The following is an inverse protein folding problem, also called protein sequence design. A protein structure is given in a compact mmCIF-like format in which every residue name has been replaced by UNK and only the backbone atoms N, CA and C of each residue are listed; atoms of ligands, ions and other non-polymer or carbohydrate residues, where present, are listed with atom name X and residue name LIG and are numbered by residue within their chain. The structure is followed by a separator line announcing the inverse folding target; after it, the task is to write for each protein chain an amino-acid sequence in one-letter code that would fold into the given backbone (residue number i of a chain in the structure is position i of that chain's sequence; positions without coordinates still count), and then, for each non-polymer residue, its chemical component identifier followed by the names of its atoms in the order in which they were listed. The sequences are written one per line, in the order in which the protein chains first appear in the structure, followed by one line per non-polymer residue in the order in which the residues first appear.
data_IF_351444343528
#
_entry.id   IF_351444343528
#
_cell.length_a   1.000
_cell.length_b   1.000
_cell.length_c   1.000
_cell.angle_alpha   90.00
_cell.angle_beta   90.00
_cell.angle_gamma   90.00
#
_symmetry.space_group_name_H-M   'P 1'
#
loop_
_entity.id
_entity.type
_entity.pdbx_description
1 polymer ?
#
# COMPACT_ATOMS: atom_id res chain seq x y z
N UNK A 1 -8.37 41.03 -18.20
CA UNK A 1 -9.02 40.49 -19.54
C UNK A 1 -10.37 40.58 -19.87
N UNK A 2 -11.30 41.03 -20.02
CA UNK A 2 -12.92 41.61 -20.54
C UNK A 2 -12.92 40.73 -21.01
N UNK A 3 -14.18 39.79 -21.29
CA UNK A 3 -15.29 39.07 -22.16
C UNK A 3 -15.35 39.36 -23.30
N UNK A 4 -15.41 40.97 -23.78
CA UNK A 4 -15.31 41.58 -24.79
C UNK A 4 -14.38 40.89 -25.75
N UNK A 5 -12.72 41.22 -25.20
CA UNK A 5 -11.82 40.81 -26.27
C UNK A 5 -11.68 39.27 -26.51
N UNK A 6 -12.59 38.58 -25.65
CA UNK A 6 -12.28 36.87 -25.85
C UNK A 6 -13.99 37.08 -26.98
N UNK A 7 -14.67 37.15 -26.67
CA UNK A 7 -15.66 37.08 -27.33
C UNK A 7 -15.75 37.80 -29.02
N UNK A 8 -14.80 38.89 -29.02
CA UNK A 8 -14.39 38.89 -30.12
C UNK A 8 -13.15 38.26 -31.30
N UNK A 9 -12.72 37.64 -30.49
CA UNK A 9 -11.16 36.49 -31.04
C UNK A 9 -12.23 35.44 -31.39
N UNK A 10 -13.16 34.55 -30.44
CA UNK A 10 -14.01 33.90 -30.87
C UNK A 10 -14.78 33.96 -32.52
N UNK A 11 -15.71 35.69 -32.18
CA UNK A 11 -16.23 35.87 -32.96
C UNK A 11 -15.43 35.36 -34.49
N UNK A 12 -14.24 36.09 -34.55
CA UNK A 12 -13.03 36.10 -35.71
C UNK A 12 -12.88 34.42 -35.82
N UNK A 13 -12.59 33.63 -35.36
CA UNK A 13 -12.27 32.47 -35.40
C UNK A 13 -13.44 31.55 -36.19
N UNK A 14 -14.29 31.67 -35.51
CA UNK A 14 -15.76 30.61 -36.10
C UNK A 14 -16.78 31.43 -37.11
N UNK A 15 -16.79 32.81 -37.32
CA UNK A 15 -17.12 33.64 -38.54
C UNK A 15 -16.93 32.78 -40.12
N UNK A 16 -15.85 31.96 -40.70
CA UNK A 16 -15.10 31.22 -41.46
C UNK A 16 -16.30 29.99 -41.71
N UNK A 17 -15.79 29.29 -40.02
CA UNK A 17 -16.79 28.22 -40.16
C UNK A 17 -18.00 28.28 -40.60
N UNK A 18 -19.05 29.24 -39.44
CA UNK A 18 -20.30 29.47 -39.67
C UNK A 18 -20.96 29.87 -41.27
N UNK A 19 -19.82 30.89 -42.26
CA UNK A 19 -20.18 30.47 -43.29
C UNK A 19 -20.36 29.57 -44.15
N UNK A 20 -19.66 28.98 -44.04
CA UNK A 20 -19.26 27.63 -44.89
C UNK A 20 -20.39 26.59 -44.30
N UNK A 21 -20.48 26.32 -43.32
CA UNK A 21 -21.91 25.87 -42.87
C UNK A 21 -22.89 26.43 -42.82
N UNK A 22 -23.10 27.55 -43.38
CA UNK A 22 -24.92 27.96 -44.00
C UNK A 22 -25.24 28.24 -45.07
N UNK A 23 -23.99 27.61 -46.39
CA UNK A 23 -23.83 27.40 -47.53
C UNK A 23 -24.76 25.76 -47.77
N UNK A 24 -23.93 24.98 -46.71
CA UNK A 24 -24.07 23.35 -47.25
C UNK A 24 -25.57 22.86 -46.00
N UNK A 25 -25.86 24.22 -44.97
CA UNK A 25 -27.21 23.95 -44.38
C UNK A 25 -28.74 24.04 -45.08
N UNK A 26 -28.12 25.00 -46.32
CA UNK A 26 -29.24 24.99 -46.87
C UNK A 26 -29.95 23.72 -48.45
N UNK A 27 -29.06 23.25 -47.96
CA UNK A 27 -28.83 21.63 -48.83
C UNK A 27 -29.50 20.46 -47.92
N UNK A 28 -29.75 20.68 -46.67
CA UNK A 28 -30.07 19.74 -45.48
C UNK A 28 -31.37 20.90 -44.49
N UNK A 29 -31.87 19.34 -44.15
CA UNK A 29 -33.40 19.90 -43.40
C UNK A 29 -32.76 20.18 -41.98
N UNK A 30 -33.14 21.41 -41.57
CA UNK A 30 -32.72 21.91 -40.49
C UNK A 30 -32.79 20.71 -39.10
N UNK A 31 -33.99 20.03 -38.97
CA UNK A 31 -34.07 18.76 -38.27
C UNK A 31 -32.48 18.36 -38.18
N UNK A 32 -32.30 17.50 -39.00
CA UNK A 32 -31.09 16.28 -39.05
C UNK A 32 -29.67 17.44 -38.74
N UNK A 33 -29.55 18.37 -39.46
CA UNK A 33 -28.59 19.42 -38.75
C UNK A 33 -28.36 19.10 -36.96
N UNK A 34 -29.74 19.29 -36.54
CA UNK A 34 -29.63 19.46 -34.72
C UNK A 34 -29.66 18.15 -34.49
N UNK A 35 -29.97 16.73 -35.35
CA UNK A 35 -29.97 15.57 -34.82
C UNK A 35 -28.09 14.92 -34.63
N UNK A 36 -27.28 15.64 -36.00
CA UNK A 36 -26.00 15.18 -36.34
C UNK A 36 -25.13 16.01 -34.78
N UNK A 37 -25.82 17.26 -34.53
CA UNK A 37 -25.08 18.08 -33.43
C UNK A 37 -25.24 17.05 -32.06
N UNK A 38 -26.65 17.17 -31.83
CA UNK A 38 -27.05 15.90 -30.32
C UNK A 38 -26.24 14.56 -29.87
N UNK A 39 -25.67 14.35 -31.45
CA UNK A 39 -24.73 12.74 -31.24
C UNK A 39 -23.42 13.09 -31.45
N UNK A 40 -22.90 14.63 -32.29
CA UNK A 40 -21.27 14.91 -32.22
C UNK A 40 -21.07 15.41 -30.34
N UNK A 41 -22.50 16.10 -29.57
CA UNK A 41 -22.24 16.37 -28.54
C UNK A 41 -22.49 15.41 -27.51
N UNK A 42 -23.04 14.23 -27.85
CA UNK A 42 -22.87 12.88 -26.95
C UNK A 42 -21.96 11.70 -27.25
N UNK A 43 -21.56 11.92 -28.27
CA UNK A 43 -20.09 11.66 -28.69
C UNK A 43 -18.65 12.12 -27.64
N UNK A 44 -18.96 13.01 -27.78
CA UNK A 44 -17.87 14.32 -27.46
C UNK A 44 -17.63 13.60 -25.47
N UNK A 45 -19.42 13.95 -25.01
CA UNK A 45 -18.80 13.55 -23.88
C UNK A 45 -18.31 11.68 -23.34
N UNK A 46 -19.15 10.90 -24.34
CA UNK A 46 -19.25 9.65 -23.80
C UNK A 46 -17.53 9.25 -24.23
N UNK A 47 -16.52 9.74 -25.33
CA UNK A 47 -15.12 9.53 -25.77
C UNK A 47 -14.26 9.93 -24.30
N UNK A 48 -14.89 10.99 -23.31
CA UNK A 48 -14.20 11.53 -22.78
C UNK A 48 -13.83 10.89 -21.15
N UNK A 49 -14.81 9.93 -21.78
CA UNK A 49 -14.92 8.71 -20.32
C UNK A 49 -13.85 7.71 -21.02
N UNK A 50 -13.32 7.52 -22.50
CA UNK A 50 -12.64 6.28 -22.66
C UNK A 50 -11.36 7.06 -22.92
N UNK A 51 -10.48 6.86 -21.63
CA UNK A 51 -8.99 6.98 -21.46
C UNK A 51 -8.65 5.85 -21.79
N UNK A 52 -8.41 5.56 -23.43
CA UNK A 52 -7.09 4.34 -24.01
C UNK A 52 -5.95 5.41 -23.36
N UNK A 53 -5.23 4.88 -22.62
CA UNK A 53 -3.51 5.97 -22.60
C UNK A 53 -2.89 5.20 -21.22
N UNK A 54 -2.17 4.43 -21.21
CA UNK A 54 -1.05 4.43 -20.88
C UNK A 54 -0.08 3.07 -21.69
N UNK A 55 1.22 2.78 -21.06
CA UNK A 55 1.97 1.77 -21.39
C UNK A 55 1.08 0.56 -20.94
N UNK A 56 1.23 -0.33 -22.20
CA UNK A 56 0.89 -1.61 -22.41
C UNK A 56 1.40 -2.39 -20.99
N UNK A 57 0.15 -2.73 -20.44
CA UNK A 57 0.61 -3.52 -19.15
C UNK A 57 1.60 -5.03 -19.39
N UNK A 58 2.03 -4.74 -17.84
CA UNK A 58 3.07 -6.15 -17.99
C UNK A 58 1.81 -7.78 -18.42
N UNK A 59 2.52 -8.86 -19.03
CA UNK A 59 1.34 -9.36 -19.48
C UNK A 59 0.38 -9.75 -18.59
N UNK A 60 -1.18 -10.38 -19.20
CA UNK A 60 -1.78 -10.78 -18.24
C UNK A 60 -1.54 -11.75 -17.39
N UNK A 61 -0.83 -12.60 -18.38
CA UNK A 61 -0.19 -14.24 -17.66
C UNK A 61 0.18 -13.96 -16.58
N UNK A 62 0.81 -13.26 -16.37
CA UNK A 62 1.90 -12.70 -14.80
C UNK A 62 1.00 -12.28 -13.86
N UNK A 63 0.08 -11.18 -14.36
CA UNK A 63 -1.05 -10.87 -13.60
C UNK A 63 -2.14 -12.37 -12.27
N UNK A 64 -2.29 -12.86 -13.77
CA UNK A 64 -2.86 -14.40 -13.35
C UNK A 64 -1.94 -15.06 -12.48
N UNK A 65 -0.93 -15.56 -12.82
CA UNK A 65 -0.11 -15.55 -11.94
C UNK A 65 0.31 -14.97 -10.59
N UNK A 66 0.55 -14.28 -10.07
CA UNK A 66 0.19 -13.41 -9.17
C UNK A 66 -1.05 -13.42 -8.22
N UNK A 67 -2.51 -14.02 -9.17
CA UNK A 67 -3.63 -13.75 -8.35
C UNK A 67 -3.37 -15.39 -7.57
N UNK A 68 -3.26 -16.21 -8.76
CA UNK A 68 -3.29 -17.61 -8.65
C UNK A 68 -2.22 -18.19 -7.38
N UNK A 69 -0.75 -17.32 -6.95
CA UNK A 69 -0.25 -17.10 -6.20
C UNK A 69 -0.55 -17.05 -4.83
N UNK A 70 -1.36 -15.71 -4.59
CA UNK A 70 -2.19 -14.92 -3.60
C UNK A 70 -2.86 -16.00 -3.22
N UNK A 71 -4.01 -16.17 -3.73
CA UNK A 71 -5.26 -16.92 -3.55
C UNK A 71 -5.27 -18.63 -2.67
N UNK A 72 -3.92 -19.18 -3.44
CA UNK A 72 -3.42 -20.14 -3.05
C UNK A 72 -2.78 -20.15 -1.10
N UNK A 73 -2.12 -19.32 -1.42
CA UNK A 73 -1.43 -18.83 -0.08
C UNK A 73 -1.96 -17.45 0.44
N UNK A 74 -3.64 -17.61 0.97
CA UNK A 74 -3.83 -16.07 2.27
C UNK A 74 -2.67 -15.94 3.07
N UNK A 75 -1.72 -16.62 3.60
CA UNK A 75 -1.08 -16.38 4.30
C UNK A 75 0.12 -15.22 4.02
N UNK A 76 0.04 -15.10 2.65
CA UNK A 76 1.79 -14.70 2.14
C UNK A 76 1.36 -12.88 1.39
N UNK A 77 2.04 -12.24 2.46
CA UNK A 77 2.52 -10.72 2.14
C UNK A 77 3.03 -10.59 0.82
N UNK A 78 3.20 -8.77 0.50
CA UNK A 78 3.33 -8.59 -0.84
C UNK A 78 5.03 -9.01 -1.27
N UNK A 79 5.92 -8.52 -0.59
CA UNK A 79 7.31 -8.76 -0.48
C UNK A 79 7.52 -10.16 -0.39
N UNK A 80 6.61 -11.21 0.22
CA UNK A 80 7.23 -12.88 0.36
C UNK A 80 6.27 -13.47 -1.46
N UNK A 81 5.18 -12.63 -2.34
CA UNK A 81 5.22 -13.21 -3.21
C UNK A 81 5.74 -12.53 -4.47
N UNK A 82 6.57 -10.95 -4.20
CA UNK A 82 7.80 -10.58 -4.94
C UNK A 82 9.10 -11.41 -5.08
N UNK A 83 9.26 -12.29 -3.92
CA UNK A 83 10.31 -13.08 -3.70
C UNK A 83 10.25 -14.10 -4.58
N UNK A 84 9.21 -14.86 -4.45
CA UNK A 84 8.71 -15.68 -5.20
C UNK A 84 9.11 -16.22 -6.74
N UNK A 85 8.21 -14.50 -6.72
CA UNK A 85 8.29 -14.68 -8.58
C UNK A 85 9.50 -14.60 -8.90
N UNK A 86 10.48 -13.53 -8.18
CA UNK A 86 12.36 -13.62 -8.25
C UNK A 86 12.81 -14.71 -8.61
N UNK A 87 12.35 -15.99 -7.96
CA UNK A 87 13.34 -17.27 -7.70
C UNK A 87 12.35 -18.19 -9.27
N UNK A 88 11.45 -17.60 -9.79
CA UNK A 88 11.24 -18.10 -10.88
C UNK A 88 11.80 -17.36 -12.03
N UNK A 89 12.87 -16.47 -12.41
CA UNK A 89 13.25 -15.70 -12.89
C UNK A 89 12.14 -14.19 -13.25
N UNK A 90 11.50 -14.37 -12.91
CA UNK A 90 10.37 -13.18 -13.19
C UNK A 90 10.97 -11.76 -12.48
N UNK A 91 11.61 -10.70 -13.00
CA UNK A 91 11.65 -9.50 -12.12
C UNK A 91 10.19 -8.63 -11.88
N UNK A 92 9.89 -8.77 -10.75
CA UNK A 92 8.65 -7.53 -10.44
C UNK A 92 9.25 -7.05 -9.46
N UNK A 93 8.16 -6.13 -9.22
CA UNK A 93 8.53 -4.77 -8.00
C UNK A 93 7.31 -5.07 -7.54
N UNK A 94 7.51 -4.93 -5.91
CA UNK A 94 6.06 -5.03 -4.79
C UNK A 94 5.10 -4.42 -5.64
N UNK A 95 5.67 -2.96 -5.45
CA UNK A 95 4.64 -1.84 -6.02
C UNK A 95 3.10 -2.47 -6.94
N UNK A 96 4.51 -3.65 -8.14
CA UNK A 96 3.55 -3.64 -9.24
C UNK A 96 2.48 -4.92 -8.91
N UNK A 97 3.21 -6.12 -7.93
CA UNK A 97 2.29 -6.70 -7.18
C UNK A 97 0.97 -6.72 -6.28
N UNK A 98 1.37 -5.58 -5.57
CA UNK A 98 0.39 -4.26 -5.05
C UNK A 98 -1.06 -3.68 -5.85
N UNK A 99 -0.31 -3.80 -6.65
CA UNK A 99 -1.62 -2.71 -7.96
C UNK A 99 -2.39 -3.87 -8.37
N UNK A 100 -1.84 -5.24 -8.76
CA UNK A 100 -2.43 -6.34 -9.45
C UNK A 100 -3.33 -6.99 -8.44
N UNK A 101 -3.12 -7.32 -6.93
CA UNK A 101 -4.01 -7.76 -5.95
C UNK A 101 -4.98 -6.47 -6.01
N UNK A 102 -4.53 -4.97 -5.51
CA UNK A 102 -5.57 -4.47 -5.38
C UNK A 102 -6.82 -4.28 -6.67
N UNK A 103 -6.25 -4.73 -7.59
CA UNK A 103 -7.16 -4.26 -8.90
C UNK A 103 -8.58 -5.39 -8.96
N UNK A 104 -7.95 -6.45 -8.37
CA UNK A 104 -8.30 -8.01 -7.78
C UNK A 104 -9.43 -8.12 -6.45
N UNK A 105 -9.45 -7.17 -5.97
CA UNK A 105 -9.70 -7.05 -4.17
C UNK A 105 -9.60 -7.91 -3.91
N UNK A 106 -7.96 -8.86 -4.01
CA UNK A 106 -7.47 -9.68 -3.46
C UNK A 106 -6.39 -8.66 -1.76
N UNK A 107 -6.96 -8.89 -0.47
CA UNK A 107 -5.95 -8.38 0.83
C UNK A 107 -4.89 -9.30 1.06
N UNK A 108 -3.75 -9.41 0.59
CA UNK A 108 -2.80 -10.33 1.23
C UNK A 108 -2.76 -10.07 2.50
N UNK A 109 -2.23 -11.07 3.12
CA UNK A 109 -1.95 -11.34 4.64
C UNK A 109 -1.19 -10.15 5.32
N UNK A 110 -1.77 -9.19 6.41
CA UNK A 110 -1.54 -8.36 6.96
C UNK A 110 -0.56 -8.42 7.18
N UNK A 111 0.78 -6.99 6.53
CA UNK A 111 1.86 -7.05 6.28
C UNK A 111 2.16 -7.17 8.20
N UNK A 112 2.70 -7.92 8.67
CA UNK A 112 3.09 -7.66 9.74
C UNK A 112 3.36 -6.40 10.31
N UNK A 113 3.24 -5.89 10.84
CA UNK A 113 3.25 -4.02 11.11
C UNK A 113 4.81 -4.65 11.84
N UNK A 114 6.16 -4.08 11.91
CA UNK A 114 7.34 -3.87 12.44
C UNK A 114 6.52 -3.21 13.94
N UNK A 115 6.62 -4.79 14.58
CA UNK A 115 6.97 -4.85 15.82
C UNK A 115 7.93 -3.84 16.49
N UNK A 116 7.52 -2.16 16.69
CA UNK A 116 8.06 -1.55 16.53
C UNK A 116 9.51 -2.07 17.88
N UNK A 117 10.90 -1.47 17.66
CA UNK A 117 11.79 -2.08 18.60
C UNK A 117 11.34 -1.70 19.96
N UNK A 118 10.25 -0.69 20.27
CA UNK A 118 10.16 -0.79 21.57
C UNK A 118 8.82 -1.60 21.99
N UNK A 119 8.41 -2.35 21.00
CA UNK A 119 7.65 -3.74 21.50
C UNK A 119 8.70 -5.02 21.68
N UNK A 120 9.71 -4.89 20.71
CA UNK A 120 10.34 -5.96 21.38
C UNK A 120 11.20 -5.94 22.58
N UNK A 121 11.68 -4.35 22.39
CA UNK A 121 12.64 -4.11 23.96
C UNK A 121 10.84 -4.17 25.47
N UNK A 122 10.26 -4.20 24.43
CA UNK A 122 9.37 -4.17 25.98
C UNK A 122 9.03 -5.50 26.67
N UNK A 123 8.75 -6.66 25.32
CA UNK A 123 8.74 -8.16 25.64
C UNK A 123 10.15 -8.78 26.11
N UNK A 124 11.16 -8.05 25.48
CA UNK A 124 12.80 -8.70 26.13
C UNK A 124 12.61 -8.08 27.87
N UNK A 125 12.39 -6.89 28.15
CA UNK A 125 12.42 -6.95 29.75
C UNK A 125 11.81 -7.68 30.48
N UNK A 126 10.60 -8.09 30.32
CA UNK A 126 9.36 -8.80 31.22
C UNK A 126 10.05 -10.09 31.67
N UNK A 127 11.01 -10.63 30.47
CA UNK A 127 11.45 -12.29 30.92
C UNK A 127 12.38 -11.90 32.00
N UNK A 128 13.42 -11.18 32.29
CA UNK A 128 14.08 -10.93 33.23
C UNK A 128 13.61 -10.42 34.38
N UNK A 129 13.22 -11.64 35.05
CA UNK A 129 12.35 -10.59 35.95
C UNK A 129 13.66 -10.84 37.49
N UNK A 130 14.32 -9.72 38.23
CA UNK A 130 15.22 -10.29 38.85
C UNK A 130 14.79 -10.54 40.39
N UNK A 131 13.74 -11.44 40.42
CA UNK A 131 13.59 -11.63 42.20
C UNK A 131 14.02 -13.32 42.14
N UNK A 132 14.68 -13.80 41.77
CA UNK A 132 15.58 -15.08 42.05
C UNK A 132 16.63 -14.94 42.99
N UNK A 133 17.53 -14.35 43.03
CA UNK A 133 18.64 -13.76 43.33
C UNK A 133 18.81 -13.14 44.15
N UNK A 134 17.47 -13.13 45.45
CA UNK A 134 17.59 -12.35 46.34
C UNK A 134 16.93 -13.15 47.53
N UNK A 135 17.80 -14.98 47.31
CA UNK A 135 17.10 -15.94 48.19
C UNK A 135 18.17 -16.93 48.61
N UNK A 136 19.25 -16.89 48.05
CA UNK A 136 20.43 -17.31 48.61
C UNK A 136 22.27 -16.98 49.62
N UNK A 137 21.81 -16.33 49.89
CA UNK A 137 22.91 -15.75 51.11
C UNK A 137 22.61 -15.67 52.02
N UNK A 138 21.12 -15.89 52.85
CA UNK A 138 20.72 -15.98 54.26
C UNK A 138 20.31 -16.82 54.64
N UNK A 139 21.13 -18.00 54.84
CA UNK A 139 21.08 -19.25 56.24
C UNK A 139 22.48 -18.48 57.05
N UNK A 140 21.52 -17.75 57.98
CA UNK A 140 22.00 -18.12 59.40
C UNK A 140 22.63 -19.84 59.95
N UNK A 141 23.58 -19.93 61.14
CA UNK A 141 22.90 -20.36 62.05
C UNK A 141 23.45 -19.65 63.35
N UNK A 142 22.61 -19.82 64.04
CA UNK A 142 22.78 -19.89 65.99
C UNK A 142 23.73 -19.39 66.82
N UNK A 143 22.82 -18.61 67.54
CA UNK A 143 23.78 -18.44 68.89
C UNK A 143 23.48 -19.69 69.64
N UNK A 144 24.31 -20.05 70.23
CA UNK A 144 24.46 -20.44 71.79
C UNK A 144 25.45 -20.19 72.79
N UNK A 145 25.25 -19.41 73.57
CA UNK A 145 25.45 -19.19 75.21
C UNK A 145 26.43 -19.80 75.68
N UNK A 146 27.20 -19.35 76.57
CA UNK A 146 28.06 -19.47 78.26
C UNK A 146 28.38 -20.68 78.18
N UNK A 147 29.44 -20.72 79.10
CA UNK A 147 30.07 -21.43 80.00
C UNK A 147 30.72 -23.00 79.84
N UNK A 148 32.11 -22.69 79.64
CA UNK A 148 32.79 -23.72 80.86
C UNK A 148 34.37 -23.68 80.47
N UNK A 149 35.08 -23.12 81.26
CA UNK A 149 36.12 -23.72 82.54
C UNK A 149 37.19 -24.41 81.72
N UNK A 150 37.97 -23.34 81.93
CA UNK A 150 39.39 -24.37 82.18
C UNK A 150 40.18 -25.60 81.52
N UNK A 151 41.41 -25.79 81.88
CA UNK A 151 42.43 -26.04 80.98
C UNK A 151 42.58 -26.18 79.27
N UNK A 152 44.08 -25.39 78.98
CA UNK A 152 45.24 -25.85 79.61
C UNK A 152 46.47 -24.70 79.96
N UNK A 153 47.03 -23.99 81.02
CA UNK A 153 47.87 -23.89 81.78
C UNK A 153 48.52 -24.45 82.25
N UNK A 154 49.69 -25.69 81.92
CA UNK A 154 50.05 -26.60 82.53
C UNK A 154 51.73 -25.69 83.05
N UNK A 155 52.26 -26.51 84.29
CA UNK A 155 53.45 -25.32 84.85
C UNK A 155 54.91 -25.62 84.35
N UNK A 156 55.70 -24.79 84.80
CA UNK A 156 56.87 -24.70 85.06
C UNK A 156 57.96 -23.14 85.43
#
# INVERSE_FOLDING_TARGET
MTLAVLTARLRLVTRRSASRLRDVIRIVQPETVLKWHRELVRRKWLQKGKRKGGRPRISQELDDLIVQMAQENSRWGYGKIEGDLRKLGIEVSESHVRDVLKRHNITPAPVRSSSSWRHWVALSTTTIAPQAIRLLICTEPVAVSHAAASILKTPR
#
